data_IF_941946061853
#
_entry.id   IF_941946061853
#
_cell.length_a   1.000
_cell.length_b   1.000
_cell.length_c   1.000
_cell.angle_alpha   90.00
_cell.angle_beta   90.00
_cell.angle_gamma   90.00
#
_symmetry.space_group_name_H-M   'P 1'
#
loop_
_entity.id
_entity.type
_entity.pdbx_description
1 polymer ?
#
# COMPACT_ATOMS: atom_id res chain seq x y z
N UNK A 1 10.72 -17.13 -3.67
CA UNK A 1 11.16 -15.55 -3.68
C UNK A 1 9.64 -15.02 -3.02
N UNK A 2 9.26 -15.42 -2.03
CA UNK A 2 8.32 -15.06 -1.28
C UNK A 2 7.44 -13.57 -0.80
N UNK A 3 9.34 -12.53 -0.42
CA UNK A 3 8.90 -11.93 0.10
C UNK A 3 8.56 -10.92 -1.19
N UNK A 4 9.25 -11.04 -2.39
CA UNK A 4 8.96 -10.63 -3.79
C UNK A 4 7.85 -10.35 -4.00
N UNK A 5 6.94 -11.38 -4.01
CA UNK A 5 5.57 -11.89 -4.21
C UNK A 5 5.12 -10.93 -3.55
N UNK A 6 5.15 -10.94 -2.29
CA UNK A 6 4.49 -9.93 -1.14
C UNK A 6 4.76 -8.91 -1.52
N UNK A 7 6.02 -8.44 -1.55
CA UNK A 7 6.35 -6.58 -1.99
C UNK A 7 5.30 -6.67 -3.39
N UNK A 8 5.32 -7.05 -4.62
CA UNK A 8 4.06 -7.27 -6.03
C UNK A 8 2.91 -6.75 -5.55
N UNK A 9 2.23 -8.11 -4.82
CA UNK A 9 1.05 -7.91 -4.02
C UNK A 9 0.61 -6.75 -3.31
N UNK A 10 1.81 -6.30 -2.76
CA UNK A 10 1.44 -5.21 -1.71
C UNK A 10 1.61 -3.63 -2.74
N UNK A 11 2.27 -3.68 -3.58
CA UNK A 11 2.61 -2.69 -4.79
C UNK A 11 1.23 -2.36 -5.32
N UNK A 12 0.78 -3.38 -6.43
CA UNK A 12 -0.67 -3.24 -6.68
C UNK A 12 -1.55 -3.35 -6.30
N UNK A 13 -2.03 -3.54 -4.62
CA UNK A 13 -3.05 -2.60 -3.72
C UNK A 13 -2.70 -1.56 -3.79
N UNK A 14 -1.55 -1.12 -2.95
CA UNK A 14 -1.25 0.69 -2.42
C UNK A 14 -1.86 1.09 -4.03
N UNK A 15 -1.51 0.87 -5.04
CA UNK A 15 -1.40 1.52 -5.92
C UNK A 15 -3.31 1.57 -6.81
N UNK A 16 -3.61 0.73 -6.72
CA UNK A 16 -5.70 0.47 -6.56
C UNK A 16 -5.82 1.20 -5.85
N UNK A 17 -5.32 1.31 -4.80
CA UNK A 17 -6.26 2.28 -3.55
C UNK A 17 -5.41 3.74 -3.27
N UNK A 18 -4.60 3.89 -3.99
CA UNK A 18 -4.20 5.90 -4.50
C UNK A 18 -4.90 6.23 -5.81
N UNK A 19 -5.16 5.00 -6.70
CA UNK A 19 -6.07 5.54 -8.04
C UNK A 19 -7.36 5.60 -7.66
N UNK A 20 -7.66 4.62 -6.45
CA UNK A 20 -9.86 5.02 -5.87
C UNK A 20 -9.73 5.90 -5.51
N UNK A 21 -8.84 6.78 -4.29
CA UNK A 21 -8.77 7.67 -3.10
C UNK A 21 -8.43 9.12 -4.37
N UNK A 22 -8.00 9.05 -5.32
CA UNK A 22 -7.66 10.27 -6.23
C UNK A 22 -8.55 10.72 -7.45
N UNK A 23 -9.08 9.31 -8.17
CA UNK A 23 -10.02 9.34 -9.30
C UNK A 23 -11.06 8.88 -9.06
N UNK A 24 -11.51 8.14 -7.90
CA UNK A 24 -12.84 7.31 -7.74
C UNK A 24 -13.69 8.32 -6.37
N UNK A 25 -12.55 8.90 -5.38
CA UNK A 25 -13.08 9.66 -4.12
C UNK A 25 -13.24 10.94 -4.75
N UNK A 26 -12.26 11.73 -5.51
CA UNK A 26 -11.83 13.03 -5.50
C UNK A 26 -10.83 13.45 -4.29
N UNK A 27 -10.03 12.61 -3.76
CA UNK A 27 -9.78 12.96 -2.16
C UNK A 27 -8.46 14.10 -2.91
N UNK A 28 -7.97 15.28 -2.03
CA UNK A 28 -6.49 16.05 -2.29
C UNK A 28 -5.73 14.77 -2.28
N UNK A 29 -4.79 15.32 -3.08
CA UNK A 29 -3.50 14.27 -2.90
C UNK A 29 -2.85 14.04 -1.83
N UNK A 30 -2.71 15.06 -1.00
CA UNK A 30 -1.95 15.05 0.16
C UNK A 30 -2.58 13.86 1.35
N UNK A 31 -3.85 13.91 1.23
CA UNK A 31 -4.59 12.66 2.03
C UNK A 31 -4.25 11.25 1.52
N UNK A 32 -4.37 11.71 -0.24
CA UNK A 32 -4.22 10.02 -0.48
C UNK A 32 -3.06 9.92 -0.60
N UNK A 33 -1.98 10.29 -0.29
CA UNK A 33 -0.33 10.15 0.37
C UNK A 33 -0.17 9.51 1.42
N UNK A 34 -0.90 10.41 2.37
CA UNK A 34 -0.70 10.34 3.96
C UNK A 34 -1.30 9.02 3.86
N UNK A 35 -2.74 8.08 3.21
CA UNK A 35 -3.30 7.29 3.45
C UNK A 35 -2.33 5.93 3.11
N UNK A 36 -1.97 6.13 1.67
CA UNK A 36 -0.91 5.24 1.21
C UNK A 36 0.42 4.75 2.01
N UNK A 37 0.67 5.96 2.51
CA UNK A 37 2.31 5.94 3.78
C UNK A 37 1.63 4.98 4.28
N UNK A 38 0.92 5.21 5.21
CA UNK A 38 0.14 4.60 6.31
C UNK A 38 0.58 3.01 6.03
N UNK A 39 -0.39 2.68 4.78
CA UNK A 39 -0.52 1.50 4.86
C UNK A 39 0.69 0.58 4.30
N UNK A 40 1.32 1.40 3.63
CA UNK A 40 2.97 0.53 3.28
C UNK A 40 3.83 0.93 4.60
N UNK A 41 3.70 1.16 5.40
CA UNK A 41 4.63 0.80 6.75
C UNK A 41 3.65 -0.03 7.44
N UNK A 42 2.28 -0.61 7.42
CA UNK A 42 1.85 -1.81 7.46
C UNK A 42 2.73 -2.75 6.78
N UNK A 43 2.60 -3.31 5.72
CA UNK A 43 3.57 -3.93 4.70
C UNK A 43 5.12 -4.11 5.16
N UNK A 44 5.60 -3.26 5.44
CA UNK A 44 7.01 -3.48 5.98
C UNK A 44 7.17 -3.81 7.58
N UNK A 45 6.01 -3.59 8.34
CA UNK A 45 6.28 -3.93 9.74
C UNK A 45 5.79 -5.49 9.53
N UNK A 46 5.03 -5.88 8.41
CA UNK A 46 4.69 -7.31 8.29
C UNK A 46 5.86 -7.98 7.38
N UNK A 47 6.30 -7.63 6.91
CA UNK A 47 7.85 -8.18 6.28
C UNK A 47 8.73 -8.11 7.43
N UNK A 48 9.12 -7.01 8.21
CA UNK A 48 9.91 -7.09 9.21
C UNK A 48 10.11 -8.40 10.33
N UNK A 49 8.38 -8.41 10.71
CA UNK A 49 7.93 -9.30 11.46
C UNK A 49 7.48 -10.97 11.05
N UNK A 50 8.14 -11.18 9.67
CA UNK A 50 7.86 -12.74 9.25
C UNK A 50 6.07 -12.62 8.82
N UNK A 51 5.42 -11.53 9.25
CA UNK A 51 3.97 -11.62 8.72
C UNK A 51 3.36 -11.51 7.13
N UNK A 52 4.21 -12.02 6.68
CA UNK A 52 3.75 -12.29 4.98
C UNK A 52 2.92 -13.12 4.56
N UNK A 53 1.39 -12.57 4.62
CA UNK A 53 0.43 -13.42 4.15
C UNK A 53 0.25 -13.53 2.63
#
# INVERSE_FOLDING_TARGET
>A
MEVIAYADKANERLRRRYRTLVLGKNKKQNVAKTAIARELSGFIWGMMTGRIA
#
